data_IF_749933091730
#
_entry.id   IF_749933091730
#
_cell.length_a   1.000
_cell.length_b   1.000
_cell.length_c   1.000
_cell.angle_alpha   90.00
_cell.angle_beta   90.00
_cell.angle_gamma   90.00
#
_symmetry.space_group_name_H-M   'P 1'
#
loop_
_entity.id
_entity.type
_entity.pdbx_description
1 polymer ?
#
# COMPACT_ATOMS: atom_id res chain seq x y z
N UNK A 1 -29.33 -4.35 -45.43
CA UNK A 1 -28.65 -3.99 -44.91
C UNK A 1 -28.23 -2.48 -45.04
N UNK A 2 -28.37 -1.67 -44.29
CA UNK A 2 -27.80 0.16 -44.29
C UNK A 2 -26.58 -0.10 -43.72
N UNK A 3 -25.84 -0.18 -44.67
CA UNK A 3 -24.62 0.08 -43.94
C UNK A 3 -24.06 1.95 -44.36
N UNK A 4 -23.67 2.71 -43.16
CA UNK A 4 -23.20 3.59 -43.66
C UNK A 4 -21.78 3.90 -43.13
N UNK A 5 -20.42 4.84 -43.42
CA UNK A 5 -19.35 4.88 -43.57
C UNK A 5 -19.07 5.31 -42.09
N UNK A 6 -18.72 5.52 -41.10
CA UNK A 6 -18.43 6.31 -40.18
C UNK A 6 -17.50 7.44 -40.49
N UNK A 7 -17.75 8.59 -40.71
CA UNK A 7 -17.15 9.99 -40.71
C UNK A 7 -15.99 9.97 -39.44
N UNK A 8 -15.03 9.92 -39.57
CA UNK A 8 -13.83 9.88 -38.55
C UNK A 8 -13.57 11.54 -38.45
N UNK A 9 -14.16 11.59 -37.07
CA UNK A 9 -13.93 13.30 -36.55
C UNK A 9 -12.89 13.30 -36.53
N UNK A 10 -12.12 14.57 -36.53
CA UNK A 10 -10.88 15.13 -36.60
C UNK A 10 -10.27 14.84 -34.37
N UNK A 11 -9.48 14.39 -34.44
CA UNK A 11 -8.85 14.35 -33.14
C UNK A 11 -8.69 15.61 -32.53
N UNK A 12 -9.77 16.34 -31.83
CA UNK A 12 -9.59 17.19 -30.47
C UNK A 12 -9.03 17.08 -29.39
N UNK A 13 -7.61 17.17 -28.70
CA UNK A 13 -6.81 17.16 -27.51
C UNK A 13 -7.74 17.73 -26.50
N UNK A 14 -8.39 18.94 -26.55
CA UNK A 14 -9.33 19.72 -25.36
C UNK A 14 -10.40 18.60 -24.81
N UNK A 15 -11.19 17.64 -25.94
CA UNK A 15 -12.26 17.48 -25.97
C UNK A 15 -12.35 16.29 -25.82
N UNK A 16 -10.86 14.75 -26.08
CA UNK A 16 -11.00 13.80 -26.29
C UNK A 16 -11.63 12.80 -25.42
N UNK A 17 -12.08 13.32 -24.19
CA UNK A 17 -12.51 12.17 -23.41
C UNK A 17 -13.96 11.84 -23.70
N UNK A 18 -14.68 12.83 -24.29
CA UNK A 18 -16.42 12.91 -24.28
C UNK A 18 -16.46 11.94 -25.47
N UNK A 19 -15.79 11.28 -26.82
CA UNK A 19 -15.92 10.35 -27.42
C UNK A 19 -15.84 9.00 -27.12
N UNK A 20 -15.20 9.04 -26.27
CA UNK A 20 -14.98 7.68 -25.56
C UNK A 20 -15.89 7.61 -24.46
N UNK A 21 -16.02 8.51 -23.67
CA UNK A 21 -17.09 8.42 -22.63
C UNK A 21 -18.51 7.52 -23.71
N UNK A 22 -19.02 8.52 -25.09
CA UNK A 22 -20.58 8.24 -25.73
C UNK A 22 -19.88 6.86 -26.47
N UNK A 23 -19.03 6.76 -26.64
CA UNK A 23 -18.69 5.28 -27.22
C UNK A 23 -18.56 3.94 -26.38
N UNK A 24 -18.54 4.59 -24.99
CA UNK A 24 -18.23 3.86 -24.03
C UNK A 24 -19.86 3.28 -23.50
N UNK A 25 -20.55 4.38 -23.17
CA UNK A 25 -22.08 4.46 -22.96
C UNK A 25 -22.53 4.01 -24.22
N UNK A 26 -22.82 3.87 -25.45
CA UNK A 26 -23.12 3.08 -26.22
C UNK A 26 -22.89 1.57 -26.21
N UNK A 27 -21.48 1.08 -25.82
CA UNK A 27 -21.33 -0.13 -26.11
C UNK A 27 -21.92 -0.83 -24.68
N UNK A 28 -21.50 -0.42 -23.67
CA UNK A 28 -21.20 -1.14 -22.40
C UNK A 28 -23.13 -0.48 -21.64
N UNK A 29 -23.74 0.69 -22.05
CA UNK A 29 -24.33 1.14 -21.30
C UNK A 29 -24.14 2.26 -20.05
N UNK A 30 -25.01 2.88 -19.45
CA UNK A 30 -24.71 3.76 -18.55
C UNK A 30 -23.47 3.21 -17.08
N UNK A 31 -22.44 3.52 -17.39
CA UNK A 31 -21.81 3.24 -15.85
C UNK A 31 -22.45 3.03 -14.63
N UNK A 32 -22.85 1.63 -14.13
CA UNK A 32 -23.13 1.73 -13.05
C UNK A 32 -22.72 2.29 -12.01
N UNK A 33 -23.46 3.15 -11.02
CA UNK A 33 -22.79 4.50 -10.17
C UNK A 33 -22.30 3.09 -9.05
N UNK A 34 -20.81 2.59 -8.76
CA UNK A 34 -20.36 2.05 -7.90
C UNK A 34 -21.08 2.58 -6.63
N UNK A 35 -21.73 1.98 -6.09
CA UNK A 35 -22.54 1.89 -4.62
C UNK A 35 -21.32 1.96 -3.93
N UNK A 36 -20.90 2.34 -3.30
CA UNK A 36 -20.00 2.35 -2.14
C UNK A 36 -20.77 1.70 -0.91
N UNK A 37 -20.56 0.53 -0.88
CA UNK A 37 -20.47 -0.48 0.27
C UNK A 37 -19.87 -0.10 1.58
N UNK A 38 -20.43 0.52 2.36
CA UNK A 38 -20.17 0.60 3.22
C UNK A 38 -19.16 -0.32 4.08
N UNK A 39 -18.16 -0.58 4.12
CA UNK A 39 -17.74 -2.03 4.69
C UNK A 39 -18.30 -2.49 5.97
N UNK A 40 -19.04 -3.59 6.04
CA UNK A 40 -19.70 -3.90 7.70
C UNK A 40 -18.82 -3.33 8.72
N UNK A 41 -19.22 -2.66 9.74
CA UNK A 41 -18.73 -2.92 10.59
C UNK A 41 -18.53 -4.08 12.06
N UNK A 42 -17.42 -4.38 12.13
CA UNK A 42 -17.42 -5.77 12.46
C UNK A 42 -17.42 -5.90 13.72
N UNK A 43 -18.64 -6.52 13.80
CA UNK A 43 -19.35 -7.07 15.17
C UNK A 43 -18.24 -7.13 16.18
N UNK A 44 -18.48 -6.23 17.40
CA UNK A 44 -17.82 -6.54 18.45
C UNK A 44 -17.94 -8.02 19.06
N UNK A 45 -16.91 -8.94 18.79
CA UNK A 45 -17.11 -9.78 19.30
C UNK A 45 -16.47 -10.01 20.77
N UNK A 46 -17.23 -10.21 21.58
CA UNK A 46 -17.16 -10.13 23.23
C UNK A 46 -15.56 -10.68 23.70
N UNK A 47 -14.87 -9.70 23.99
CA UNK A 47 -13.33 -9.79 24.21
C UNK A 47 -13.29 -10.82 25.88
N UNK A 48 -12.96 -12.16 25.14
CA UNK A 48 -13.06 -13.03 26.55
C UNK A 48 -11.66 -12.47 27.23
N UNK A 49 -11.59 -12.10 28.74
CA UNK A 49 -10.53 -11.51 29.05
C UNK A 49 -9.68 -13.04 29.15
N UNK A 50 -8.92 -13.69 28.39
CA UNK A 50 -8.31 -14.94 27.94
C UNK A 50 -6.80 -14.55 28.87
N UNK A 51 -6.49 -14.87 30.10
CA UNK A 51 -5.67 -14.70 30.61
C UNK A 51 -4.45 -15.32 29.53
N UNK A 52 -3.42 -15.35 29.22
CA UNK A 52 -2.35 -15.67 28.73
C UNK A 52 -1.34 -16.05 29.46
N UNK A 53 -0.84 -17.39 29.27
CA UNK A 53 0.21 -17.94 30.27
C UNK A 53 1.54 -17.30 30.56
N UNK A 54 1.98 -17.04 31.21
CA UNK A 54 3.25 -15.97 30.79
C UNK A 54 4.26 -16.69 30.27
N UNK A 55 4.30 -17.62 30.13
CA UNK A 55 5.07 -18.34 28.44
C UNK A 55 5.00 -17.47 27.49
N UNK A 56 3.61 -17.71 27.66
CA UNK A 56 3.28 -16.62 25.93
C UNK A 56 3.55 -15.54 25.68
N UNK A 57 3.41 -14.56 27.04
CA UNK A 57 3.36 -13.22 26.85
C UNK A 57 5.53 -13.14 27.16
N UNK A 58 5.96 -14.16 27.54
CA UNK A 58 7.47 -14.53 27.11
C UNK A 58 7.89 -14.25 25.57
N UNK A 59 6.97 -15.42 25.27
CA UNK A 59 7.51 -15.43 23.73
C UNK A 59 6.78 -14.20 23.03
N UNK A 60 5.88 -13.60 22.99
CA UNK A 60 5.30 -11.97 22.76
C UNK A 60 6.45 -10.76 22.66
N UNK A 61 7.02 -11.02 23.74
CA UNK A 61 8.26 -10.11 24.00
C UNK A 61 8.90 -10.64 23.47
N UNK A 62 9.60 -11.90 23.73
CA UNK A 62 11.11 -12.04 22.38
C UNK A 62 11.04 -11.77 21.02
N UNK A 63 9.36 -11.97 20.64
CA UNK A 63 9.72 -11.71 18.95
C UNK A 63 9.66 -10.35 18.42
N UNK A 64 9.11 -9.72 19.88
CA UNK A 64 9.37 -8.23 19.47
C UNK A 64 10.75 -7.56 19.10
N UNK A 65 11.74 -8.43 20.05
CA UNK A 65 13.19 -8.06 20.18
C UNK A 65 13.87 -9.33 18.58
N UNK A 66 13.64 -10.05 18.02
CA UNK A 66 13.81 -10.13 16.89
C UNK A 66 14.06 -9.22 15.52
N UNK A 67 14.76 -9.19 14.62
CA UNK A 67 14.67 -8.18 13.53
C UNK A 67 13.64 -7.64 13.23
N UNK A 68 12.47 -9.00 12.43
CA UNK A 68 11.66 -8.39 12.05
C UNK A 68 10.44 -8.16 12.94
N UNK A 69 10.17 -8.31 14.22
CA UNK A 69 9.61 -7.46 15.32
C UNK A 69 10.32 -6.26 15.67
N UNK A 70 11.48 -5.56 15.47
CA UNK A 70 11.80 -4.73 15.72
C UNK A 70 11.03 -3.61 14.63
N UNK A 71 11.42 -4.43 13.54
CA UNK A 71 11.07 -3.60 12.50
C UNK A 71 9.67 -3.17 12.05
N UNK A 72 8.73 -4.13 12.28
CA UNK A 72 7.42 -4.18 12.59
C UNK A 72 6.48 -3.32 13.51
N UNK A 73 7.46 -2.94 14.54
CA UNK A 73 7.22 -2.38 15.68
C UNK A 73 7.58 -0.79 15.11
N UNK A 74 8.37 -0.55 14.76
CA UNK A 74 9.16 0.56 14.14
C UNK A 74 8.33 1.38 13.11
N UNK A 75 7.51 0.24 12.02
CA UNK A 75 6.99 0.63 11.04
C UNK A 75 5.02 1.06 11.90
N UNK A 76 4.52 0.56 12.49
CA UNK A 76 3.28 0.34 13.37
C UNK A 76 3.39 2.02 14.21
N UNK A 77 4.56 2.61 15.25
CA UNK A 77 4.99 3.55 15.50
C UNK A 77 4.68 4.48 14.27
N UNK A 78 5.27 4.81 13.41
CA UNK A 78 5.66 5.72 12.55
C UNK A 78 4.23 5.76 11.28
N UNK A 79 3.60 4.80 10.93
CA UNK A 79 1.97 4.59 10.59
C UNK A 79 1.03 5.85 11.56
N UNK A 80 1.01 5.52 13.00
CA UNK A 80 0.20 6.25 13.97
C UNK A 80 0.71 8.12 13.53
N UNK A 81 2.16 7.90 13.68
CA UNK A 81 2.77 9.63 13.14
C UNK A 81 2.45 10.15 12.29
N UNK A 82 2.38 9.12 11.18
CA UNK A 82 2.03 9.75 9.40
C UNK A 82 0.33 10.01 9.03
N UNK A 83 -0.19 9.72 10.35
CA UNK A 83 -1.95 9.38 10.55
C UNK A 83 -2.03 8.13 9.15
N UNK A 84 -1.59 7.14 8.90
CA UNK A 84 -1.72 5.93 8.28
C UNK A 84 -2.45 4.96 8.77
N UNK A 85 -3.28 4.03 7.67
CA UNK A 85 -3.81 2.76 8.26
C UNK A 85 -2.34 1.93 8.35
N UNK A 86 -2.20 1.43 9.40
CA UNK A 86 -0.81 0.24 9.66
C UNK A 86 -1.35 -1.27 7.98
N UNK A 87 -2.33 -1.03 8.45
CA UNK A 87 -2.71 -2.75 7.23
C UNK A 87 -3.12 -2.12 5.68
N UNK A 88 -3.38 -0.68 5.67
CA UNK A 88 -2.98 -0.41 4.01
C UNK A 88 -1.77 -0.47 3.61
N UNK A 89 -1.08 0.27 4.67
CA UNK A 89 0.40 0.37 4.28
C UNK A 89 1.26 -1.00 4.40
N UNK A 90 1.03 -2.05 5.07
CA UNK A 90 1.23 -3.38 5.00
C UNK A 90 0.96 -4.11 3.61
N UNK A 91 -0.52 -4.04 3.87
CA UNK A 91 -1.18 -4.53 2.43
C UNK A 91 -0.86 -4.38 0.95
N UNK A 92 -1.43 -4.90 0.22
CA UNK A 92 -1.38 -5.57 -1.27
C UNK A 92 -1.55 -3.81 -1.85
N UNK A 93 -2.28 -2.53 -1.29
CA UNK A 93 -3.03 -2.13 -1.95
C UNK A 93 -1.73 -0.97 -2.67
N UNK A 94 -2.12 -0.42 -4.37
CA UNK A 94 -1.35 0.26 -4.69
C UNK A 94 -1.80 1.90 -4.71
N UNK A 95 -2.58 2.10 -4.23
CA UNK A 95 -2.96 3.57 -3.95
C UNK A 95 -2.06 5.02 -3.97
N UNK A 96 -2.23 5.53 -4.28
CA UNK A 96 -1.20 6.87 -4.83
C UNK A 96 -0.87 7.59 -3.67
N UNK A 97 -1.81 7.70 -2.44
CA UNK A 97 -1.65 8.17 -1.16
C UNK A 97 -0.34 7.13 -0.44
N UNK A 98 -0.75 6.18 -0.72
CA UNK A 98 0.14 5.08 0.66
C UNK A 98 1.05 4.68 -0.20
N UNK A 99 1.34 4.31 -1.32
CA UNK A 99 2.73 3.84 -1.62
C UNK A 99 4.08 4.71 -0.90
N UNK A 100 3.62 6.34 -1.52
CA UNK A 100 4.89 6.65 -0.72
C UNK A 100 5.17 6.79 1.08
N UNK A 101 3.72 6.70 1.67
CA UNK A 101 4.60 6.58 2.77
C UNK A 101 5.23 5.15 3.13
N UNK A 102 4.77 4.57 2.23
CA UNK A 102 5.33 2.72 2.28
C UNK A 102 6.74 2.76 1.96
N UNK A 103 7.04 3.75 0.67
CA UNK A 103 8.25 3.60 0.31
C UNK A 103 9.30 4.39 1.20
N UNK A 104 8.58 5.29 2.28
CA UNK A 104 9.44 5.98 2.88
C UNK A 104 9.67 4.94 4.38
N UNK A 105 9.12 4.31 4.71
CA UNK A 105 8.93 3.61 6.12
C UNK A 105 9.77 2.51 5.57
N UNK A 106 10.12 1.80 4.04
CA UNK A 106 10.95 0.86 3.95
C UNK A 106 12.43 1.54 3.84
N UNK A 107 12.58 3.12 3.43
CA UNK A 107 14.09 3.33 3.49
C UNK A 107 13.93 3.86 5.23
N UNK A 108 13.07 3.90 6.10
CA UNK A 108 13.28 4.33 7.37
C UNK A 108 14.52 3.22 8.05
N UNK A 109 13.59 1.90 7.52
CA UNK A 109 13.69 0.75 8.62
C UNK A 109 15.27 0.53 7.65
N UNK A 110 15.44 0.88 6.57
CA UNK A 110 17.15 1.05 6.06
C UNK A 110 18.14 1.36 6.31
N UNK A 111 17.81 2.45 6.68
CA UNK A 111 18.62 3.83 7.39
C UNK A 111 18.86 3.85 8.69
N UNK A 112 18.01 4.07 9.53
CA UNK A 112 17.37 4.40 10.71
C UNK A 112 17.97 3.62 11.59
N UNK A 113 17.42 2.19 11.69
CA UNK A 113 17.17 0.91 12.49
C UNK A 113 18.88 0.52 12.12
N UNK A 114 19.16 0.26 13.56
CA UNK A 114 20.54 -0.31 14.02
C UNK A 114 20.20 -1.51 15.04
N UNK A 115 20.60 -2.73 14.57
CA UNK A 115 21.02 -3.25 13.91
C UNK A 115 20.43 -3.14 12.09
N UNK A 116 21.15 -2.90 11.33
CA UNK A 116 20.74 -2.40 9.55
C UNK A 116 19.33 -3.95 9.29
N UNK A 117 18.48 -3.93 8.86
CA UNK A 117 17.92 -4.73 8.87
C UNK A 117 18.41 -5.33 7.27
N UNK A 118 18.44 -6.35 6.49
CA UNK A 118 18.39 -6.92 5.39
C UNK A 118 17.33 -6.52 4.44
N UNK A 119 17.21 -6.37 2.93
CA UNK A 119 16.50 -5.95 2.38
C UNK A 119 15.40 -7.08 2.21
N UNK A 120 15.66 -8.73 2.14
CA UNK A 120 14.37 -9.74 2.83
C UNK A 120 13.87 -9.55 3.78
N UNK A 121 14.44 -9.55 5.59
CA UNK A 121 14.01 -9.23 6.54
C UNK A 121 12.77 -8.19 6.28
N UNK A 122 13.02 -6.79 5.79
CA UNK A 122 12.28 -6.08 5.33
C UNK A 122 10.94 -6.57 4.55
N UNK A 123 11.58 -6.98 3.51
CA UNK A 123 10.12 -8.09 2.92
C UNK A 123 9.23 -8.74 3.41
N UNK A 124 9.68 -9.52 4.37
CA UNK A 124 8.71 -10.24 5.53
C UNK A 124 7.81 -9.55 6.08
N UNK A 125 8.38 -8.04 6.48
CA UNK A 125 7.71 -7.15 7.32
C UNK A 125 6.26 -6.70 5.97
N UNK A 126 6.71 -6.24 4.88
CA UNK A 126 5.71 -5.52 3.85
C UNK A 126 4.94 -6.98 3.41
N UNK A 127 5.53 -8.37 3.47
CA UNK A 127 4.84 -9.14 2.78
C UNK A 127 5.19 -8.99 1.10
N UNK A 128 6.91 -8.40 0.56
CA UNK A 128 6.62 -7.63 -0.56
C UNK A 128 8.41 -8.70 -0.92
N UNK A 129 8.69 -8.74 -2.18
CA UNK A 129 9.90 -9.09 -3.13
C UNK A 129 11.04 -8.28 -2.15
N UNK A 130 12.30 -8.47 -1.73
CA UNK A 130 13.32 -7.58 -1.75
C UNK A 130 13.71 -7.09 -2.94
N UNK A 131 13.50 -7.16 -4.24
CA UNK A 131 13.58 -5.99 -4.86
C UNK A 131 12.46 -5.00 -5.19
N UNK A 132 11.54 -5.27 -4.63
CA UNK A 132 10.35 -4.09 -4.59
C UNK A 132 10.85 -3.15 -3.67
N UNK A 133 11.71 -3.80 -2.20
CA UNK A 133 12.34 -2.65 -1.01
C UNK A 133 13.50 -2.27 -1.91
N UNK A 134 14.40 -2.70 -2.40
CA UNK A 134 15.28 -2.17 -2.85
C UNK A 134 15.15 -0.78 -3.81
N UNK A 135 14.07 -1.15 -5.02
CA UNK A 135 13.34 -0.09 -5.60
C UNK A 135 13.00 1.11 -4.72
N UNK A 136 12.11 0.99 -4.28
CA UNK A 136 11.86 2.25 -2.98
C UNK A 136 12.51 2.85 -2.13
N UNK A 137 13.82 2.13 -2.29
CA UNK A 137 15.15 2.68 -1.24
C UNK A 137 15.26 3.66 -2.04
N UNK A 138 16.00 2.85 -3.26
CA UNK A 138 16.92 3.77 -4.57
C UNK A 138 15.84 4.69 -4.94
N UNK A 139 14.38 4.64 -4.80
CA UNK A 139 13.73 5.55 -5.13
C UNK A 139 14.06 7.10 -4.45
N UNK A 140 13.83 6.43 -2.93
CA UNK A 140 13.71 7.52 -2.12
C UNK A 140 15.13 8.59 -1.96
N UNK A 141 15.99 7.59 -2.37
CA UNK A 141 18.03 7.96 -2.14
C UNK A 141 17.84 9.02 -3.27
N UNK A 142 17.38 9.08 -4.20
CA UNK A 142 17.53 9.52 -5.97
C UNK A 142 16.64 11.24 -5.16
N UNK A 143 15.44 11.03 -4.74
CA UNK A 143 14.54 12.14 -4.29
C UNK A 143 15.11 13.09 -3.21
N UNK A 144 16.46 12.52 -1.97
CA UNK A 144 16.70 12.90 -1.05
C UNK A 144 17.99 13.44 -1.18
N UNK A 145 18.49 12.89 -2.57
CA UNK A 145 20.30 13.75 -3.35
C UNK A 145 21.34 13.03 -2.14
N UNK A 146 20.92 12.13 -1.71
CA UNK A 146 21.66 10.70 -1.03
C UNK A 146 22.45 9.95 -1.75
N UNK A 147 23.46 9.99 -2.63
CA UNK A 147 24.16 8.67 -3.58
C UNK A 147 24.25 7.48 -2.68
N UNK A 148 23.71 6.15 -2.88
CA UNK A 148 23.87 4.89 -2.15
C UNK A 148 25.31 4.86 -1.90
N UNK A 149 26.18 4.49 -0.86
CA UNK A 149 27.27 3.47 -0.62
C UNK A 149 27.22 1.64 0.07
#
# INVERSE_FOLDING_TARGET
MNWQPLSVQPFDPANYRQPIIERRRRLMGNPVRQVVRARPQAAEVPSLDVQHDEHVKAWQRWKLVLPVGRCSRHVYTRCIELGANYNDVIGPTRRRDIVPVRHLLMWELRHMLSPQPSYPEIGVVFKRHHTSIFYAVTELDQKRGEPHA
#
